data_IF_974832893907
#
_entry.id   IF_974832893907
#
_cell.length_a   1.000
_cell.length_b   1.000
_cell.length_c   1.000
_cell.angle_alpha   90.00
_cell.angle_beta   90.00
_cell.angle_gamma   90.00
#
_symmetry.space_group_name_H-M   'P 1'
#
loop_
_entity.id
_entity.type
_entity.pdbx_description
1 polymer ?
#
# COMPACT_ATOMS: atom_id res chain seq x y z
N UNK A 1 -8.29 -8.99 -14.05
CA UNK A 1 -7.17 -9.87 -14.33
C UNK A 1 -6.05 -9.25 -14.60
N UNK A 2 -4.50 -9.80 -14.35
CA UNK A 2 -3.30 -9.33 -14.45
C UNK A 2 -3.00 -9.12 -16.03
N UNK A 3 -2.94 -8.05 -16.25
CA UNK A 3 -1.70 -8.40 -18.33
C UNK A 3 -1.02 -9.72 -18.18
N UNK A 4 -0.81 -10.32 -19.14
CA UNK A 4 -0.60 -11.71 -19.72
C UNK A 4 1.44 -11.34 -19.53
N UNK A 5 1.48 -10.61 -19.70
CA UNK A 5 2.74 -10.33 -20.41
C UNK A 5 3.55 -9.91 -18.80
N UNK A 6 2.92 -9.41 -17.51
CA UNK A 6 3.52 -9.74 -16.23
C UNK A 6 4.17 -10.61 -14.96
N UNK A 7 5.12 -10.72 -15.58
CA UNK A 7 6.21 -11.98 -14.39
C UNK A 7 5.83 -11.43 -13.07
N UNK A 8 5.55 -12.50 -11.83
CA UNK A 8 5.76 -12.17 -10.65
C UNK A 8 7.65 -12.16 -10.28
N UNK A 9 7.68 -11.00 -10.02
CA UNK A 9 9.05 -10.92 -9.42
C UNK A 9 9.41 -11.61 -7.81
N UNK A 10 10.78 -11.57 -7.81
CA UNK A 10 11.25 -12.19 -6.46
C UNK A 10 11.37 -10.71 -5.54
N UNK A 11 10.70 -10.98 -4.11
CA UNK A 11 10.89 -9.83 -3.08
C UNK A 11 12.23 -10.10 -1.93
N UNK A 12 12.67 -9.02 -2.26
CA UNK A 12 14.07 -9.14 -1.53
C UNK A 12 13.93 -10.21 -0.06
N UNK A 13 14.36 -10.07 0.82
CA UNK A 13 14.06 -11.04 1.90
C UNK A 13 14.05 -9.58 2.75
N UNK A 14 14.36 -8.68 2.55
CA UNK A 14 14.47 -7.40 4.00
C UNK A 14 12.73 -6.81 3.58
N UNK A 15 12.12 -6.58 2.63
CA UNK A 15 11.15 -6.70 2.31
C UNK A 15 9.92 -7.07 2.28
N UNK A 16 10.16 -8.41 2.68
CA UNK A 16 9.38 -9.87 3.02
C UNK A 16 9.00 -9.85 4.34
N UNK A 17 7.86 -10.75 4.43
CA UNK A 17 7.44 -10.89 5.63
C UNK A 17 8.18 -11.97 6.30
N UNK A 18 9.10 -12.34 5.80
CA UNK A 18 9.91 -13.39 6.41
C UNK A 18 11.16 -12.91 7.30
N UNK A 19 11.17 -11.20 7.11
CA UNK A 19 12.31 -10.43 7.97
C UNK A 19 11.83 -9.90 8.97
N UNK A 20 12.08 -9.61 9.86
CA UNK A 20 11.08 -8.64 10.72
C UNK A 20 12.07 -7.53 11.43
N UNK A 21 12.11 -6.37 11.67
CA UNK A 21 12.86 -5.87 12.73
C UNK A 21 12.11 -5.85 13.63
N UNK A 22 13.31 -5.79 15.24
CA UNK A 22 12.62 -6.04 16.56
C UNK A 22 11.18 -5.71 16.76
N UNK A 23 10.67 -4.56 16.10
CA UNK A 23 9.08 -5.07 16.67
C UNK A 23 8.21 -5.44 15.56
N UNK A 24 8.43 -6.62 14.39
CA UNK A 24 7.42 -6.93 13.71
C UNK A 24 6.35 -5.65 12.96
N UNK A 25 6.50 -4.65 12.69
CA UNK A 25 5.85 -3.39 12.50
C UNK A 25 5.62 -2.69 11.20
N UNK A 26 6.84 -3.05 10.93
CA UNK A 26 6.58 -2.55 9.47
C UNK A 26 5.68 -3.06 7.75
N UNK A 27 5.29 -2.47 7.48
CA UNK A 27 4.88 -3.14 6.11
C UNK A 27 5.56 -3.38 5.37
N UNK A 28 5.13 -5.18 4.73
CA UNK A 28 5.93 -5.73 3.86
C UNK A 28 4.87 -6.25 2.53
N UNK A 29 6.18 -6.50 1.67
CA UNK A 29 5.70 -7.16 0.27
C UNK A 29 5.48 -8.51 0.09
N UNK A 30 4.32 -8.95 0.15
CA UNK A 30 3.57 -10.66 0.07
C UNK A 30 3.97 -11.21 -1.38
N UNK A 31 3.09 -10.19 -2.18
CA UNK A 31 3.32 -10.62 -3.89
C UNK A 31 3.96 -9.72 -4.91
N UNK A 32 4.27 -9.55 -5.75
CA UNK A 32 4.66 -8.00 -6.64
C UNK A 32 4.84 -9.21 -8.65
N UNK A 33 4.10 -8.51 -9.05
CA UNK A 33 4.31 -8.54 -10.78
C UNK A 33 4.82 -7.42 -11.08
N UNK A 34 5.61 -7.39 -12.28
CA UNK A 34 5.84 -6.05 -13.30
C UNK A 34 6.54 -6.75 -14.41
N UNK A 35 6.42 -5.58 -15.63
CA UNK A 35 6.81 -5.58 -16.42
C UNK A 35 7.41 -3.95 -16.84
N UNK A 36 8.55 -4.52 -17.68
CA UNK A 36 9.45 -3.11 -17.47
C UNK A 36 8.56 -2.27 -18.83
N UNK A 37 8.16 -2.30 -19.58
CA UNK A 37 7.70 -1.18 -20.31
C UNK A 37 6.11 -0.53 -19.22
N UNK A 38 5.65 -1.48 -18.66
CA UNK A 38 4.13 -1.49 -18.17
C UNK A 38 3.93 -1.12 -16.77
N UNK A 39 5.25 -1.09 -15.97
CA UNK A 39 5.20 -0.48 -14.63
C UNK A 39 4.98 -1.77 -14.04
N UNK A 40 4.39 -1.55 -12.08
CA UNK A 40 4.72 -2.72 -11.44
C UNK A 40 2.85 -3.19 -10.36
N UNK A 41 2.59 -3.85 -9.93
CA UNK A 41 1.65 -3.92 -9.09
C UNK A 41 1.83 -5.11 -7.98
N UNK A 42 2.03 -4.56 -6.81
CA UNK A 42 1.91 -5.66 -5.23
C UNK A 42 1.45 -5.46 -4.53
N UNK A 43 1.28 -6.33 -3.59
CA UNK A 43 0.03 -6.82 -2.28
C UNK A 43 1.35 -5.95 -0.97
N UNK A 44 0.61 -5.04 -0.56
CA UNK A 44 1.72 -4.62 1.01
C UNK A 44 1.00 -5.59 1.86
N UNK A 45 1.09 -5.90 2.65
CA UNK A 45 0.39 -5.87 3.97
C UNK A 45 0.83 -5.37 5.28
N UNK A 46 0.49 -4.43 6.32
CA UNK A 46 1.17 -3.64 7.54
C UNK A 46 0.34 -4.19 8.58
N UNK A 47 0.40 -3.83 9.10
CA UNK A 47 0.43 -3.71 10.84
C UNK A 47 -0.52 -3.21 11.31
N UNK A 48 -2.02 -2.63 11.53
CA UNK A 48 -2.43 -1.90 12.23
C UNK A 48 -1.50 -0.83 13.24
N UNK A 49 -0.98 -1.60 14.44
CA UNK A 49 -0.25 -0.47 15.34
C UNK A 49 0.39 0.49 14.91
N UNK A 50 0.88 0.80 13.35
CA UNK A 50 1.24 1.51 12.60
C UNK A 50 0.57 2.96 12.29
N UNK A 51 -0.84 2.70 11.95
CA UNK A 51 -1.93 3.57 11.22
C UNK A 51 -2.43 4.19 12.73
N UNK A 52 -3.34 3.44 13.60
CA UNK A 52 -3.74 3.37 14.91
C UNK A 52 -3.43 2.98 16.15
N UNK A 53 -3.60 3.63 16.99
CA UNK A 53 -3.65 3.18 18.42
C UNK A 53 -4.74 2.25 18.87
N UNK A 54 -5.82 2.16 18.34
CA UNK A 54 -7.12 1.82 18.60
C UNK A 54 -6.63 0.21 18.33
N UNK A 55 -7.11 -0.68 19.08
CA UNK A 55 -7.15 -1.99 19.49
C UNK A 55 -8.30 -2.88 18.55
N UNK A 56 -7.96 -3.74 17.32
CA UNK A 56 -9.26 -3.87 16.65
C UNK A 56 -9.94 -2.85 15.87
N UNK A 57 -8.49 -1.90 15.79
CA UNK A 57 -9.29 -0.69 14.73
C UNK A 57 -9.87 -1.46 13.11
N UNK A 58 -10.83 -1.13 12.44
CA UNK A 58 -11.58 -1.00 11.38
C UNK A 58 -10.53 0.08 10.65
N UNK A 59 -10.53 -0.02 8.76
CA UNK A 59 -10.13 1.34 8.22
C UNK A 59 -11.16 2.39 8.18
N UNK A 60 -11.82 2.15 9.19
CA UNK A 60 -12.90 3.52 8.93
C UNK A 60 -12.46 4.18 10.08
N UNK A 61 -11.58 3.55 10.70
CA UNK A 61 -10.85 4.20 12.17
C UNK A 61 -10.01 4.91 11.88
N UNK A 62 -9.04 4.27 10.75
CA UNK A 62 -7.96 4.83 10.66
C UNK A 62 -7.58 6.19 9.65
N UNK A 63 -9.08 6.30 9.40
CA UNK A 63 -9.59 7.95 8.43
C UNK A 63 -9.64 7.53 6.84
N UNK A 64 -9.79 8.89 6.27
CA UNK A 64 -10.00 8.98 4.87
C UNK A 64 -8.85 8.45 4.31
N UNK A 65 -8.95 8.22 2.95
CA UNK A 65 -7.76 7.46 2.09
C UNK A 65 -6.64 8.22 2.11
N UNK A 66 -7.06 9.97 2.23
CA UNK A 66 -5.44 10.66 2.70
C UNK A 66 -4.61 10.36 3.16
N UNK A 67 -5.25 10.30 4.51
CA UNK A 67 -4.50 9.59 6.03
C UNK A 67 -3.88 8.48 5.95
N UNK A 68 -4.67 7.70 5.13
CA UNK A 68 -3.54 5.85 4.73
C UNK A 68 -3.08 6.56 3.87
N UNK A 69 -2.82 7.12 2.73
CA UNK A 69 -1.38 7.68 1.88
C UNK A 69 -0.85 8.35 2.40
N UNK A 70 -0.71 9.31 3.21
CA UNK A 70 0.00 9.96 4.29
C UNK A 70 1.11 8.74 5.41
N UNK A 71 0.03 7.75 5.80
CA UNK A 71 0.92 7.11 6.67
C UNK A 71 1.41 5.49 6.15
N UNK A 72 0.90 4.95 5.05
CA UNK A 72 1.47 4.16 4.43
C UNK A 72 2.38 4.41 3.34
N UNK A 73 2.12 5.57 2.17
CA UNK A 73 2.55 5.99 0.71
C UNK A 73 3.72 5.67 0.70
N UNK A 74 4.84 6.48 1.87
CA UNK A 74 6.04 6.25 1.70
C UNK A 74 6.63 4.91 1.96
N UNK A 75 6.54 4.03 2.16
CA UNK A 75 6.68 2.48 2.51
C UNK A 75 6.25 1.40 1.32
N UNK A 76 5.60 2.52 0.65
CA UNK A 76 4.93 1.69 -0.98
C UNK A 76 5.66 2.25 -1.80
N UNK A 77 5.87 3.59 -2.24
CA UNK A 77 6.29 4.39 -3.49
C UNK A 77 7.52 4.59 -3.21
N UNK A 78 8.19 5.34 -1.56
CA UNK A 78 9.53 5.83 -1.24
C UNK A 78 9.17 7.38 -1.51
N UNK A 79 8.27 7.89 -1.89
CA UNK A 79 8.08 9.49 -2.03
C UNK A 79 7.09 9.60 -0.27
N UNK A 80 7.23 11.31 0.16
CA UNK A 80 5.84 11.80 0.85
C UNK A 80 5.18 12.13 -0.30
N UNK A 81 3.59 12.07 1.06
CA UNK A 81 2.43 12.40 0.13
C UNK A 81 2.50 13.41 -0.32
N UNK A 82 2.32 14.09 -1.56
CA UNK A 82 1.59 15.04 -1.98
C UNK A 82 0.38 14.94 -2.37
N UNK A 83 -0.52 16.10 -1.56
CA UNK A 83 -2.14 16.42 -1.59
C UNK A 83 -2.22 16.61 -3.11
N UNK A 84 -1.45 17.89 -4.04
CA UNK A 84 -1.04 18.08 -5.64
C UNK A 84 -0.94 16.97 -6.62
N UNK A 85 -0.44 15.54 -5.69
CA UNK A 85 -0.14 14.57 -6.44
C UNK A 85 -1.93 13.72 -6.47
N UNK A 86 -2.84 13.79 -5.68
CA UNK A 86 -3.59 12.99 -5.59
C UNK A 86 -4.77 13.47 -6.79
N UNK A 87 -5.46 12.77 -7.47
CA UNK A 87 -6.35 12.72 -8.64
C UNK A 87 -7.34 12.35 -7.85
N UNK A 88 -7.79 11.47 -7.31
CA UNK A 88 -9.21 11.24 -6.75
C UNK A 88 -8.79 10.14 -5.91
N UNK A 89 -9.88 10.08 -4.90
CA UNK A 89 -10.40 8.79 -3.90
C UNK A 89 -11.86 8.63 -3.56
N UNK A 90 -11.71 7.54 -2.86
CA UNK A 90 -13.34 6.95 -3.04
C UNK A 90 -13.21 5.95 -2.06
N UNK A 91 -14.70 5.69 -1.03
CA UNK A 91 -14.87 4.89 -0.16
C UNK A 91 -16.27 3.67 -0.59
N UNK A 92 -15.36 2.77 -1.13
CA UNK A 92 -16.73 1.79 -1.09
C UNK A 92 -16.92 0.60 -0.37
N UNK A 93 -18.35 0.12 -0.40
CA UNK A 93 -18.09 -1.08 0.59
C UNK A 93 -18.68 -2.49 0.00
N UNK A 94 -17.65 -3.37 -0.02
CA UNK A 94 -18.00 -4.57 -1.28
C UNK A 94 -18.00 -5.82 -0.16
N UNK A 95 -18.37 -6.77 0.21
CA UNK A 95 -18.81 -8.00 0.64
C UNK A 95 -18.60 -7.76 1.97
N UNK A 96 -19.30 -6.83 2.63
CA UNK A 96 -18.73 -6.04 4.06
C UNK A 96 -17.49 -5.66 4.25
N UNK A 97 -16.88 -5.48 3.62
CA UNK A 97 -15.53 -5.16 4.05
C UNK A 97 -15.57 -3.59 2.78
N UNK A 98 -14.65 -2.84 3.81
CA UNK A 98 -14.67 -1.11 3.15
C UNK A 98 -13.07 -0.88 2.33
N UNK A 99 -13.35 -0.80 1.64
CA UNK A 99 -12.53 0.03 0.55
C UNK A 99 -12.26 1.09 0.22
N UNK A 100 -10.68 2.05 0.10
CA UNK A 100 -10.89 3.23 -0.14
C UNK A 100 -9.78 3.03 -1.15
N UNK A 101 -10.39 2.47 -2.59
CA UNK A 101 -9.52 3.24 -3.64
C UNK A 101 -9.22 4.74 -4.11
N UNK A 102 -7.34 5.03 -4.24
CA UNK A 102 -7.24 6.37 -4.67
C UNK A 102 -6.20 6.02 -5.95
N UNK A 103 -5.97 7.29 -6.38
CA UNK A 103 -5.26 7.44 -7.59
C UNK A 103 -4.06 8.84 -7.56
N UNK A 104 -3.38 8.53 -7.60
CA UNK A 104 -1.74 9.41 -7.21
C UNK A 104 -0.85 9.42 -8.14
N UNK A 105 -1.01 10.69 -8.45
CA UNK A 105 0.21 10.72 -9.78
C UNK A 105 1.75 11.00 -9.39
N UNK A 106 2.49 9.74 -9.35
CA UNK A 106 3.91 10.12 -8.71
C UNK A 106 4.69 10.67 -9.83
N UNK A 107 5.33 12.18 -9.97
CA UNK A 107 6.06 12.61 -10.81
C UNK A 107 7.43 12.09 -10.54
N UNK A 108 8.24 11.36 -11.13
CA UNK A 108 9.38 11.41 -10.65
C UNK A 108 10.59 13.03 -11.28
N UNK A 109 10.69 13.20 -10.27
CA UNK A 109 12.02 14.68 -10.20
C UNK A 109 13.25 14.27 -10.53
#
# INVERSE_FOLDING_TARGET
MLPPTWKQTRVANILSGNYCQPKCAEPWVEVRFEDAKQGKIQVVASPLVRLTNKPNAKIEDIGTPEKVIASLGPFVTGNTYDPDELIRTSIEKRGGLTIQPFHQALFMD
#
